data_IF_976837839385
#
_entry.id   IF_976837839385
#
_cell.length_a   1.000
_cell.length_b   1.000
_cell.length_c   1.000
_cell.angle_alpha   90.00
_cell.angle_beta   90.00
_cell.angle_gamma   90.00
#
_symmetry.space_group_name_H-M   'P 1'
#
loop_
_entity.id
_entity.type
_entity.pdbx_description
1 polymer ?
#
# COMPACT_ATOMS: atom_id res chain seq x y z
N UNK A 1 11.47 6.35 -2.23
CA UNK A 1 10.95 7.03 -3.86
C UNK A 1 11.90 7.59 -4.56
N UNK A 2 12.08 7.31 -5.38
CA UNK A 2 13.18 8.14 -6.02
C UNK A 2 13.31 9.11 -7.19
N UNK A 3 12.36 9.82 -7.74
CA UNK A 3 11.52 10.98 -8.25
C UNK A 3 10.49 11.53 -7.89
N UNK A 4 10.38 12.35 -7.56
CA UNK A 4 9.62 13.79 -7.01
C UNK A 4 8.27 13.08 -8.31
N UNK A 5 7.17 13.01 -7.48
CA UNK A 5 6.13 12.44 -8.72
C UNK A 5 5.39 13.95 -9.43
N UNK A 6 5.74 15.14 -8.81
CA UNK A 6 4.93 16.40 -9.48
C UNK A 6 5.91 16.54 -10.59
N UNK A 7 7.05 16.81 -10.52
CA UNK A 7 8.10 17.58 -11.46
C UNK A 7 9.42 16.15 -11.74
N UNK A 8 9.23 15.23 -11.29
CA UNK A 8 10.15 13.76 -11.74
C UNK A 8 12.06 14.06 -11.75
N UNK A 9 11.75 14.75 -10.73
CA UNK A 9 13.45 15.37 -10.57
C UNK A 9 13.65 14.36 -9.06
N UNK A 10 14.88 13.88 -9.05
CA UNK A 10 15.32 13.16 -8.30
C UNK A 10 15.25 13.25 -6.90
N UNK A 11 14.37 12.55 -6.45
CA UNK A 11 14.18 12.85 -5.02
C UNK A 11 15.49 12.18 -3.87
N UNK A 12 15.87 13.07 -2.66
CA UNK A 12 17.23 12.69 -1.77
C UNK A 12 16.01 11.80 -0.64
N UNK A 13 15.79 10.49 -0.03
CA UNK A 13 15.05 9.31 0.47
C UNK A 13 14.82 10.90 1.96
N UNK A 14 15.69 11.45 2.16
CA UNK A 14 15.65 12.34 3.59
C UNK A 14 15.02 13.72 3.38
N UNK A 15 14.54 14.16 2.14
CA UNK A 15 14.39 15.84 1.61
C UNK A 15 12.98 15.61 2.13
N UNK A 16 12.34 16.66 2.90
CA UNK A 16 10.96 16.82 3.41
C UNK A 16 10.46 17.86 2.24
N UNK A 17 10.88 17.84 1.24
CA UNK A 17 10.59 18.99 0.44
C UNK A 17 11.69 18.52 -0.98
N UNK A 18 10.85 18.74 -2.36
CA UNK A 18 11.51 18.42 -3.41
C UNK A 18 12.13 19.97 -3.63
N UNK A 19 13.51 19.85 -3.82
CA UNK A 19 14.57 20.89 -4.00
C UNK A 19 13.67 21.55 -5.42
N UNK A 20 13.13 20.92 -6.42
CA UNK A 20 13.03 22.07 -7.63
C UNK A 20 11.59 22.30 -7.76
N UNK A 21 10.45 21.71 -7.44
CA UNK A 21 9.20 21.84 -7.27
C UNK A 21 8.68 22.71 -6.07
N UNK A 22 9.33 22.72 -4.68
CA UNK A 22 8.77 22.16 -3.21
C UNK A 22 7.60 21.76 -2.92
N UNK A 23 7.50 20.71 -3.94
CA UNK A 23 6.21 19.97 -3.09
C UNK A 23 6.87 18.94 -2.08
N UNK A 24 5.75 19.17 -0.75
CA UNK A 24 5.99 18.54 0.07
C UNK A 24 6.50 16.96 0.01
N UNK A 25 7.11 16.02 0.11
CA UNK A 25 7.30 14.96 0.26
C UNK A 25 7.16 14.13 1.19
N UNK A 26 7.80 14.69 2.55
CA UNK A 26 7.68 13.59 3.76
C UNK A 26 6.12 13.32 4.21
N UNK A 27 4.63 14.15 3.76
CA UNK A 27 3.42 13.63 4.08
C UNK A 27 3.54 12.12 2.93
N UNK A 28 3.59 12.45 1.75
CA UNK A 28 3.79 11.07 0.79
C UNK A 28 4.52 9.96 1.44
N UNK A 29 5.59 10.00 1.42
CA UNK A 29 6.74 8.80 2.31
C UNK A 29 5.89 8.56 3.45
N UNK A 30 5.21 9.31 4.48
CA UNK A 30 4.47 8.97 5.30
C UNK A 30 2.64 7.77 5.02
N UNK A 31 2.50 8.43 3.64
CA UNK A 31 1.42 7.40 3.44
C UNK A 31 1.94 6.47 2.68
N UNK A 32 3.00 6.35 1.54
CA UNK A 32 3.50 5.15 1.20
C UNK A 32 4.25 4.01 2.46
N UNK A 33 4.34 4.64 3.87
CA UNK A 33 4.87 3.72 4.74
C UNK A 33 3.93 2.82 5.50
N UNK A 34 2.88 3.81 5.57
CA UNK A 34 1.69 3.37 6.14
C UNK A 34 0.72 2.47 5.18
N UNK A 35 0.80 2.06 3.72
CA UNK A 35 0.51 1.57 2.95
C UNK A 35 1.41 0.04 2.82
N UNK A 36 2.58 0.15 3.28
CA UNK A 36 3.07 -1.08 3.52
C UNK A 36 3.11 -1.64 4.26
N UNK A 37 2.69 -1.10 5.97
CA UNK A 37 2.43 -1.31 7.05
C UNK A 37 0.94 -2.32 7.35
N UNK A 38 -0.17 -1.78 6.12
CA UNK A 38 -1.69 -2.42 6.21
C UNK A 38 -0.87 -3.67 5.47
N UNK A 39 -0.57 -3.80 4.55
CA UNK A 39 -0.21 -4.76 3.27
C UNK A 39 0.59 -5.93 4.30
N UNK A 40 1.65 -5.59 4.87
CA UNK A 40 1.89 -6.59 5.80
C UNK A 40 0.72 -7.11 7.21
N UNK A 41 0.19 -6.32 7.75
CA UNK A 41 -0.70 -6.76 8.16
C UNK A 41 -1.88 -7.42 7.35
N UNK A 42 -2.13 -6.88 6.72
CA UNK A 42 -3.09 -7.84 5.36
C UNK A 42 -2.54 -9.47 5.27
N UNK A 43 -1.24 -9.23 5.08
CA UNK A 43 -0.61 -10.61 4.88
C UNK A 43 -0.45 -11.37 5.88
N UNK A 44 -0.50 -11.23 7.05
CA UNK A 44 -0.30 -11.68 8.64
C UNK A 44 -1.91 -11.86 8.62
N UNK A 45 -3.00 -11.45 8.70
CA UNK A 45 -4.29 -11.58 9.08
C UNK A 45 -5.06 -13.01 8.10
N UNK A 46 -4.30 -13.12 6.81
CA UNK A 46 -4.41 -13.92 6.09
C UNK A 46 -3.43 -14.98 6.57
N UNK A 47 -2.78 -15.02 6.94
CA UNK A 47 -1.92 -16.72 7.40
C UNK A 47 -2.46 -16.74 9.29
N UNK A 48 -3.02 -16.08 9.35
CA UNK A 48 -4.09 -16.18 10.71
C UNK A 48 -5.44 -17.16 10.37
N UNK A 49 -6.01 -16.91 9.13
CA UNK A 49 -7.06 -17.45 8.55
C UNK A 49 -8.32 -16.73 8.75
N UNK A 50 -7.66 -15.45 9.51
CA UNK A 50 -8.80 -13.93 9.83
C UNK A 50 -9.04 -13.39 8.29
N UNK A 51 -9.97 -13.61 7.35
CA UNK A 51 -10.16 -13.49 6.16
C UNK A 51 -11.14 -11.79 6.35
N UNK A 52 -11.51 -11.35 7.37
CA UNK A 52 -12.64 -10.14 7.19
C UNK A 52 -11.67 -9.07 7.65
N UNK A 53 -10.69 -9.37 8.54
CA UNK A 53 -9.38 -8.55 9.23
C UNK A 53 -8.09 -8.12 7.95
N UNK A 54 -8.00 -9.81 7.42
CA UNK A 54 -7.09 -9.33 6.36
C UNK A 54 -8.02 -8.01 4.66
N UNK A 55 -9.10 -8.25 4.67
CA UNK A 55 -9.65 -7.75 3.66
C UNK A 55 -9.89 -6.42 4.16
N UNK A 56 -10.14 -6.31 5.20
CA UNK A 56 -10.23 -4.98 5.91
C UNK A 56 -8.40 -4.00 5.30
N UNK A 57 -7.58 -4.55 6.34
CA UNK A 57 -6.17 -4.29 6.21
C UNK A 57 -5.87 -3.56 4.64
N UNK A 58 -5.95 -4.84 3.86
CA UNK A 58 -5.90 -4.60 2.43
C UNK A 58 -6.85 -3.56 1.91
N UNK A 59 -7.87 -3.22 2.00
CA UNK A 59 -8.52 -2.28 1.40
C UNK A 59 -8.52 -0.97 2.01
N UNK A 60 -7.74 -0.49 3.27
CA UNK A 60 -6.82 0.65 3.80
C UNK A 60 -5.54 0.73 2.80
N UNK A 61 -4.69 -0.47 2.29
CA UNK A 61 -3.67 -0.33 1.19
C UNK A 61 -4.58 0.51 -0.12
N UNK A 62 -5.65 0.23 -0.41
CA UNK A 62 -5.70 0.96 -1.55
C UNK A 62 -6.42 2.05 -1.48
N UNK A 63 -6.53 2.79 -0.43
CA UNK A 63 -7.27 3.65 -0.12
C UNK A 63 -5.76 5.18 0.00
N UNK A 64 -4.82 4.39 0.29
CA UNK A 64 -3.43 4.69 0.84
C UNK A 64 -2.79 5.23 -0.74
N UNK A 65 -2.81 4.15 -1.40
CA UNK A 65 -1.89 3.47 -2.89
C UNK A 65 -2.65 3.09 -3.53
N UNK A 66 -2.44 3.03 -4.95
CA UNK A 66 -3.32 2.15 -6.38
C UNK A 66 -2.10 0.56 -6.00
N UNK A 67 -2.25 -0.27 -5.19
CA UNK A 67 -1.40 -1.45 -5.22
C UNK A 67 -2.13 -2.32 -5.77
N UNK A 68 -1.08 -2.80 -6.88
CA UNK A 68 -1.82 -3.97 -7.45
C UNK A 68 -1.82 -5.07 -6.64
N UNK A 69 -1.02 -5.70 -5.89
CA UNK A 69 -0.65 -7.17 -5.17
C UNK A 69 -1.96 -6.86 -4.38
N UNK A 70 -2.09 -5.54 -3.62
CA UNK A 70 -3.35 -6.05 -2.36
C UNK A 70 -4.66 -6.12 -3.35
N UNK A 71 -5.11 -5.48 -4.56
CA UNK A 71 -5.90 -5.98 -5.28
C UNK A 71 -6.53 -7.33 -5.87
N UNK A 72 -5.06 -8.27 -5.40
CA UNK A 72 -5.20 -9.25 -6.10
C UNK A 72 -5.33 -9.99 -5.01
N UNK A 73 -4.80 -9.53 -3.65
CA UNK A 73 -5.04 -9.99 -2.75
C UNK A 73 -6.36 -10.30 -2.31
N UNK A 74 -7.00 -8.96 -2.16
CA UNK A 74 -9.08 -9.31 -1.89
C UNK A 74 -9.40 -9.66 -2.79
N UNK A 75 -9.30 -9.89 -4.34
CA UNK A 75 -10.07 -10.96 -5.17
C UNK A 75 -10.05 -12.44 -4.64
N UNK A 76 -8.26 -12.77 -3.93
CA UNK A 76 -8.12 -14.02 -3.84
C UNK A 76 -9.25 -14.44 -2.34
N UNK A 77 -9.28 -13.11 -1.34
CA UNK A 77 -10.07 -13.47 -0.14
C UNK A 77 -11.58 -13.31 -0.40
N UNK A 78 -12.18 -12.33 -1.37
CA UNK A 78 -13.42 -13.39 -2.31
C UNK A 78 -13.88 -14.48 -2.95
N UNK A 79 -12.82 -14.66 -3.75
CA UNK A 79 -13.15 -16.09 -4.10
C UNK A 79 -13.84 -16.92 -3.50
N UNK A 80 -15.29 -17.29 -3.49
CA UNK A 80 -15.79 -18.46 -2.78
C UNK A 80 -14.28 -19.74 -2.80
N UNK A 81 -13.79 -20.00 -1.48
CA UNK A 81 -13.69 -21.26 -0.91
C UNK A 81 -13.97 -22.24 -1.61
N UNK A 82 -12.97 -22.75 -2.65
CA UNK A 82 -13.43 -23.75 -3.99
C UNK A 82 -13.70 -25.20 -2.74
N UNK A 83 -14.91 -25.34 -3.48
CA UNK A 83 -15.49 -26.65 -3.32
C UNK A 83 -14.56 -28.05 -3.74
N UNK A 84 -14.00 -28.75 -2.49
CA UNK A 84 -13.05 -29.45 -2.52
C UNK A 84 -14.04 -30.75 -2.86
N UNK A 85 -14.51 -31.03 -4.38
CA UNK A 85 -15.79 -32.49 -5.01
C UNK A 85 -14.27 -33.22 -4.89
#
# INVERSE_FOLDING_TARGET
>A
MDRCPNCRARADDQAQHCRRCGMELALLRCTDQAADRRLQEGVRQMAAGDRGAAEEALQQVLTLRADPLARHLIGFLRAPAGSSD
#
